data_IF_852700737335
#
_entry.id   IF_852700737335
#
_cell.length_a   1.000
_cell.length_b   1.000
_cell.length_c   1.000
_cell.angle_alpha   90.00
_cell.angle_beta   90.00
_cell.angle_gamma   90.00
#
_symmetry.space_group_name_H-M   'P 1'
#
loop_
_entity.id
_entity.type
_entity.pdbx_description
1 polymer ?
#
# COMPACT_ATOMS: atom_id res chain seq x y z
N UNK A 1 -21.22 -81.24 -15.65
CA UNK A 1 -20.19 -80.59 -16.27
C UNK A 1 -20.12 -78.56 -16.26
N UNK A 2 -19.27 -79.15 -14.69
CA UNK A 2 -19.49 -77.63 -13.71
C UNK A 2 -18.20 -77.51 -13.36
N UNK A 3 -17.65 -76.43 -14.31
CA UNK A 3 -15.96 -75.77 -13.84
C UNK A 3 -16.37 -74.88 -14.60
N UNK A 4 -17.12 -73.67 -15.08
CA UNK A 4 -16.82 -72.46 -15.79
C UNK A 4 -17.02 -71.40 -14.80
N UNK A 5 -17.57 -71.41 -13.50
CA UNK A 5 -18.53 -69.90 -13.11
C UNK A 5 -16.69 -69.52 -12.26
N UNK A 6 -15.61 -70.51 -11.68
CA UNK A 6 -15.17 -70.51 -10.61
C UNK A 6 -13.95 -70.11 -11.37
N UNK A 7 -13.61 -69.70 -12.57
CA UNK A 7 -12.80 -68.82 -13.32
C UNK A 7 -12.89 -67.83 -13.73
N UNK A 8 -13.96 -67.04 -13.85
CA UNK A 8 -14.51 -65.94 -13.93
C UNK A 8 -14.98 -65.19 -12.74
N UNK A 9 -14.67 -65.73 -11.76
CA UNK A 9 -15.04 -65.05 -10.56
C UNK A 9 -13.72 -64.65 -9.97
N UNK A 10 -12.66 -65.33 -10.56
CA UNK A 10 -11.30 -64.77 -10.15
C UNK A 10 -10.53 -64.15 -10.57
N UNK A 11 -10.88 -63.81 -11.82
CA UNK A 11 -10.54 -62.60 -12.55
C UNK A 11 -11.02 -61.47 -12.33
N UNK A 12 -11.98 -61.04 -11.60
CA UNK A 12 -12.71 -59.94 -11.57
C UNK A 12 -12.93 -59.42 -10.44
N UNK A 13 -12.15 -60.41 -8.93
CA UNK A 13 -11.26 -59.97 -7.56
C UNK A 13 -9.94 -59.46 -7.86
N UNK A 14 -9.06 -59.53 -8.89
CA UNK A 14 -7.96 -59.12 -9.42
C UNK A 14 -7.42 -57.75 -9.86
N UNK A 15 -8.46 -57.36 -10.80
CA UNK A 15 -8.50 -55.89 -11.22
C UNK A 15 -8.98 -54.66 -10.03
N UNK A 16 -9.59 -55.37 -9.02
CA UNK A 16 -9.77 -54.40 -7.92
C UNK A 16 -9.05 -54.07 -7.15
N UNK A 17 -7.75 -54.57 -7.29
CA UNK A 17 -6.57 -54.52 -5.98
C UNK A 17 -4.94 -53.70 -6.78
N UNK A 18 -5.40 -53.48 -8.03
CA UNK A 18 -4.06 -53.06 -8.61
C UNK A 18 -4.85 -51.89 -8.85
N UNK A 19 -5.02 -50.85 -8.48
CA UNK A 19 -6.10 -49.63 -8.35
C UNK A 19 -5.21 -48.79 -6.97
N UNK A 20 -4.62 -49.58 -6.41
CA UNK A 20 -4.66 -48.59 -5.13
C UNK A 20 -2.80 -48.84 -4.82
N UNK A 21 -2.02 -49.27 -5.82
CA UNK A 21 -0.63 -48.97 -5.52
C UNK A 21 0.11 -48.19 -6.33
N UNK A 22 0.30 -46.82 -6.04
CA UNK A 22 1.07 -46.44 -7.20
C UNK A 22 0.70 -44.80 -7.24
N UNK A 23 -0.43 -44.64 -6.68
CA UNK A 23 -1.40 -43.23 -7.17
C UNK A 23 -1.28 -42.78 -5.77
N UNK A 24 -0.25 -41.88 -5.51
CA UNK A 24 -0.59 -40.95 -4.72
C UNK A 24 -2.21 -39.83 -4.42
N UNK A 25 -2.81 -40.69 -3.55
CA UNK A 25 -4.55 -40.33 -3.67
C UNK A 25 -4.69 -39.03 -4.07
N UNK A 26 -5.13 -39.36 -5.32
CA UNK A 26 -5.52 -37.91 -6.07
C UNK A 26 -6.28 -36.62 -5.31
N UNK A 27 -7.77 -37.93 -4.73
CA UNK A 27 -8.54 -36.96 -3.35
C UNK A 27 -7.62 -36.13 -2.77
N UNK A 28 -6.27 -36.44 -1.77
CA UNK A 28 -5.58 -35.85 -1.26
C UNK A 28 -4.74 -34.33 -1.65
N UNK A 29 -4.17 -34.22 -2.85
CA UNK A 29 -3.69 -33.30 -4.02
C UNK A 29 -4.86 -32.42 -3.82
N UNK A 30 -6.33 -33.24 -4.45
CA UNK A 30 -7.61 -32.32 -4.70
C UNK A 30 -7.72 -31.32 -3.37
N UNK A 31 -7.81 -31.96 -2.61
CA UNK A 31 -8.13 -31.06 -1.17
C UNK A 31 -6.96 -30.41 -0.85
N UNK A 32 -6.17 -30.86 -0.60
CA UNK A 32 -4.80 -29.81 -0.61
C UNK A 32 -4.85 -28.55 -1.66
N UNK A 33 -4.97 -28.57 -2.99
CA UNK A 33 -4.84 -27.68 -4.06
C UNK A 33 -5.77 -26.53 -3.51
N UNK A 34 -7.08 -27.02 -2.88
CA UNK A 34 -8.42 -26.11 -2.68
C UNK A 34 -8.19 -25.33 -1.82
N UNK A 35 -7.69 -25.87 -0.84
CA UNK A 35 -7.15 -25.20 0.62
C UNK A 35 -6.32 -23.96 0.47
N UNK A 36 -4.97 -24.53 -0.12
CA UNK A 36 -4.10 -23.71 -0.71
C UNK A 36 -4.60 -22.66 -1.85
N UNK A 37 -5.58 -22.34 -3.06
CA UNK A 37 -5.91 -21.67 -3.51
C UNK A 37 -7.00 -20.62 -2.70
N UNK A 38 -8.04 -21.44 -1.88
CA UNK A 38 -8.95 -20.46 -0.95
C UNK A 38 -7.91 -19.31 -0.12
N UNK A 39 -6.56 -20.08 0.31
CA UNK A 39 -5.94 -18.95 1.13
C UNK A 39 -4.75 -17.90 0.34
N UNK A 40 -5.11 -18.39 -0.71
CA UNK A 40 -4.16 -17.33 -2.01
C UNK A 40 -5.26 -16.35 -2.43
N UNK A 41 -6.42 -16.47 -2.77
CA UNK A 41 -7.37 -15.25 -3.23
C UNK A 41 -7.57 -14.91 -1.96
N UNK A 42 -7.82 -15.56 -0.17
CA UNK A 42 -8.11 -14.41 0.56
C UNK A 42 -6.81 -13.51 0.61
N UNK A 43 -5.70 -14.18 0.83
CA UNK A 43 -4.30 -13.37 0.90
C UNK A 43 -4.48 -12.48 -0.61
N UNK A 44 -4.56 -12.24 -1.62
CA UNK A 44 -4.98 -11.48 -3.05
C UNK A 44 -5.64 -10.43 -2.87
N UNK A 45 -6.88 -10.83 -2.04
CA UNK A 45 -8.05 -9.89 -1.50
C UNK A 45 -7.52 -8.88 -0.44
N UNK A 46 -6.98 -9.30 0.86
CA UNK A 46 -6.09 -8.66 1.33
C UNK A 46 -4.79 -7.76 1.12
N UNK A 47 -4.20 -8.30 0.11
CA UNK A 47 -3.28 -7.34 -0.14
C UNK A 47 -4.05 -6.01 -1.43
N UNK A 48 -4.91 -6.79 -1.91
CA UNK A 48 -6.16 -5.85 -2.98
C UNK A 48 -6.59 -4.77 -2.06
N UNK A 49 -7.06 -4.74 -0.78
CA UNK A 49 -7.59 -3.65 0.02
C UNK A 49 -6.71 -2.88 0.59
N UNK A 50 -5.68 -3.57 1.02
CA UNK A 50 -4.37 -2.86 1.39
C UNK A 50 -3.94 -1.30 0.74
N UNK A 51 -4.71 -0.42 0.61
CA UNK A 51 -4.55 1.03 0.06
C UNK A 51 -2.87 1.39 1.12
N UNK A 52 -1.51 1.28 -0.70
CA UNK A 52 -0.04 1.98 0.83
C UNK A 52 -0.01 3.36 -0.07
N UNK A 53 -0.83 4.50 0.95
CA UNK A 53 -0.74 6.08 0.14
C UNK A 53 0.85 5.92 0.23
N UNK A 54 1.53 6.09 -1.13
CA UNK A 54 2.78 6.40 -1.01
C UNK A 54 2.86 8.09 -0.06
N UNK A 55 3.47 8.28 1.26
CA UNK A 55 3.90 9.29 1.59
C UNK A 55 4.76 10.02 1.69
N UNK A 56 5.37 11.37 2.11
CA UNK A 56 6.79 11.73 1.55
C UNK A 56 6.27 13.15 3.19
N UNK A 57 7.46 12.42 4.27
CA UNK A 57 7.56 13.34 5.08
C UNK A 57 8.12 14.55 4.77
N UNK A 58 7.61 15.89 5.58
CA UNK A 58 8.38 17.05 4.98
C UNK A 58 7.99 17.83 6.48
N UNK A 59 8.98 19.10 7.28
CA UNK A 59 8.92 19.48 7.84
C UNK A 59 9.47 21.01 7.60
N UNK A 60 8.52 21.81 8.11
CA UNK A 60 8.18 23.27 7.76
C UNK A 60 8.33 24.19 8.74
N UNK A 61 7.76 25.28 8.56
CA UNK A 61 7.30 26.69 9.55
C UNK A 61 6.51 27.11 8.49
N UNK A 62 5.63 27.72 9.53
CA UNK A 62 4.47 28.62 9.35
C UNK A 62 5.19 29.73 9.47
N UNK A 63 4.70 30.63 8.29
CA UNK A 63 5.27 31.78 7.84
C UNK A 63 3.97 32.92 7.77
N UNK A 64 4.52 34.19 7.98
CA UNK A 64 3.26 35.60 8.27
C UNK A 64 2.53 35.10 7.10
N UNK A 65 0.68 35.52 7.10
CA UNK A 65 0.12 35.12 6.36
C UNK A 65 -0.93 34.23 6.21
N UNK A 66 -0.84 32.90 6.99
CA UNK A 66 -1.21 31.37 7.04
C UNK A 66 -0.23 30.50 6.00
N UNK A 67 0.36 30.85 5.25
CA UNK A 67 1.38 30.03 4.51
C UNK A 67 2.57 29.51 4.95
N UNK A 68 2.43 28.44 4.88
CA UNK A 68 4.04 27.36 5.71
C UNK A 68 4.84 27.46 4.43
N UNK A 69 5.71 27.19 4.96
CA UNK A 69 6.59 27.14 4.22
C UNK A 69 7.32 25.11 4.08
N UNK A 70 7.44 24.62 3.58
CA UNK A 70 7.89 23.09 3.64
C UNK A 70 9.26 23.07 2.61
N UNK A 71 10.04 22.10 3.60
CA UNK A 71 11.47 21.62 3.19
C UNK A 71 11.38 20.29 2.85
N UNK A 72 10.71 19.94 1.64
CA UNK A 72 10.66 18.55 1.27
C UNK A 72 11.92 18.14 0.58
N UNK A 73 12.68 16.80 0.50
CA UNK A 73 13.90 16.22 0.29
C UNK A 73 14.29 16.40 -1.33
N UNK A 74 15.22 16.93 -1.98
CA UNK A 74 15.11 17.10 -3.42
C UNK A 74 14.96 16.11 -4.47
N UNK A 75 15.40 14.93 -3.60
CA UNK A 75 14.77 13.41 -4.36
C UNK A 75 13.57 13.55 -5.01
N UNK A 76 12.65 13.84 -4.18
CA UNK A 76 11.35 14.16 -4.77
C UNK A 76 10.36 15.31 -5.91
N UNK A 77 11.67 15.99 -6.16
CA UNK A 77 11.54 17.03 -7.00
C UNK A 77 10.32 17.00 -7.72
N UNK A 78 10.61 15.74 -8.81
CA UNK A 78 10.13 14.80 -10.35
C UNK A 78 8.52 14.75 -9.84
N UNK A 79 8.18 14.82 -8.85
CA UNK A 79 7.13 14.35 -8.14
C UNK A 79 6.13 15.55 -8.49
N UNK A 80 6.69 16.58 -8.17
CA UNK A 80 5.79 18.28 -8.14
C UNK A 80 5.47 18.52 -9.23
N UNK A 81 5.55 17.92 -10.48
CA UNK A 81 5.34 18.43 -11.83
C UNK A 81 3.65 18.35 -11.90
N UNK A 82 2.68 17.67 -10.98
CA UNK A 82 1.26 17.45 -10.91
C UNK A 82 0.79 17.84 -9.66
N UNK A 83 -0.36 18.26 -9.20
CA UNK A 83 -1.13 19.34 -8.49
C UNK A 83 -0.95 17.98 -7.05
N UNK A 84 -0.21 18.37 -5.81
CA UNK A 84 -0.05 17.62 -4.50
C UNK A 84 -1.03 17.76 -3.36
N UNK A 85 -1.41 17.09 -2.71
CA UNK A 85 -2.00 17.61 -1.57
C UNK A 85 -1.29 16.86 0.14
N UNK A 86 -0.68 17.56 0.92
CA UNK A 86 0.14 17.37 2.12
C UNK A 86 -0.58 17.97 2.97
N UNK A 87 -0.85 16.77 3.75
CA UNK A 87 -1.64 16.38 5.38
C UNK A 87 -0.61 17.18 6.16
N UNK A 88 -1.32 18.39 7.19
CA UNK A 88 -0.16 18.89 7.98
C UNK A 88 -0.58 18.70 9.29
N UNK A 89 0.55 18.73 10.37
CA UNK A 89 0.35 18.76 11.78
C UNK A 89 1.27 19.39 12.30
N UNK A 90 0.49 20.35 13.24
CA UNK A 90 1.15 21.70 13.94
C UNK A 90 2.26 21.26 14.93
N UNK A 91 2.64 21.81 15.66
CA UNK A 91 3.86 21.62 16.89
C UNK A 91 2.27 21.80 18.10
N UNK A 92 2.06 20.98 18.84
CA UNK A 92 1.62 21.11 19.72
C UNK A 92 -0.06 20.66 19.38
N UNK A 93 -0.04 20.17 18.47
CA UNK A 93 -1.80 19.59 18.04
C UNK A 93 -1.40 18.20 18.93
N UNK A 94 -3.08 17.73 19.25
CA UNK A 94 -2.92 16.26 19.72
C UNK A 94 -2.82 15.47 18.54
N UNK A 95 -2.31 14.15 19.11
CA UNK A 95 -1.93 13.29 18.07
C UNK A 95 -2.98 12.54 17.69
N UNK A 96 -4.22 12.11 18.27
CA UNK A 96 -5.57 11.94 17.90
C UNK A 96 -6.33 12.88 16.77
N UNK A 97 -5.70 13.81 16.70
CA UNK A 97 -6.86 15.22 15.88
C UNK A 97 -5.86 15.21 14.67
N UNK A 98 -7.38 15.71 13.64
CA UNK A 98 -7.32 15.25 12.56
C UNK A 98 -6.35 16.23 11.47
N UNK A 99 -5.10 15.71 11.03
CA UNK A 99 -4.69 16.69 10.01
C UNK A 99 -4.80 17.36 9.32
N UNK A 100 -4.76 18.38 9.39
CA UNK A 100 -4.88 19.48 8.13
C UNK A 100 -4.42 19.39 6.63
N UNK A 101 -5.90 19.06 5.65
CA UNK A 101 -5.60 18.40 3.98
C UNK A 101 -5.56 19.82 3.86
N UNK A 102 -4.28 19.97 3.31
CA UNK A 102 -4.35 21.20 2.27
C UNK A 102 -3.49 21.05 0.73
N UNK A 103 -4.02 21.78 -0.81
CA UNK A 103 -3.14 21.51 -1.29
C UNK A 103 -1.67 22.04 -1.62
N UNK A 104 -0.88 21.84 -2.74
CA UNK A 104 0.45 22.41 -2.51
C UNK A 104 -0.11 23.39 -4.05
N UNK A 105 0.27 24.83 -3.47
CA UNK A 105 -0.28 26.02 -4.09
C UNK A 105 1.37 26.19 -5.29
N UNK A 106 1.69 26.20 -4.75
CA UNK A 106 3.58 26.49 -5.55
C UNK A 106 4.83 25.57 -4.75
N UNK A 107 6.01 25.42 -5.53
CA UNK A 107 6.69 25.24 -5.20
C UNK A 107 8.59 25.87 -5.63
N UNK A 108 9.46 26.11 -5.28
CA UNK A 108 10.50 26.16 -5.45
C UNK A 108 11.80 25.25 -6.03
N UNK A 109 12.24 25.04 -6.60
CA UNK A 109 13.17 24.43 -7.13
C UNK A 109 14.61 24.37 -7.37
N UNK A 110 14.19 25.93 -6.30
CA UNK A 110 15.70 26.31 -5.75
C UNK A 110 16.88 25.48 -4.90
N UNK A 111 17.68 24.88 -5.02
CA UNK A 111 18.01 23.74 -4.11
C UNK A 111 18.83 24.70 -3.00
N UNK A 112 18.36 23.64 -1.62
CA UNK A 112 18.32 24.41 -0.25
C UNK A 112 19.27 23.47 0.46
N UNK A 113 20.58 23.64 1.12
CA UNK A 113 21.18 22.48 1.80
C UNK A 113 21.17 23.00 3.28
N UNK A 114 20.83 22.32 4.15
CA UNK A 114 20.48 22.27 5.40
C UNK A 114 20.99 21.15 5.88
N UNK A 115 21.85 21.07 7.00
CA UNK A 115 23.01 20.28 7.50
C UNK A 115 23.09 19.05 6.61
N UNK A 116 23.76 20.04 5.56
CA UNK A 116 24.76 18.37 4.58
C UNK A 116 23.52 17.77 3.68
N UNK A 117 22.22 18.08 3.75
CA UNK A 117 21.32 17.66 2.89
C UNK A 117 20.46 18.93 2.14
N UNK A 118 19.77 17.68 1.19
CA UNK A 118 19.79 18.55 -0.37
C UNK A 118 17.98 18.71 -0.16
N UNK A 119 17.33 19.97 0.25
CA UNK A 119 16.14 20.38 -0.32
C UNK A 119 15.80 21.23 -1.12
N UNK A 120 14.08 21.31 -1.17
CA UNK A 120 13.58 22.43 -2.07
C UNK A 120 12.47 22.98 -1.13
N UNK A 121 11.87 24.12 -1.42
CA UNK A 121 10.82 24.68 -0.92
C UNK A 121 9.64 24.68 -1.23
N UNK A 122 8.39 23.99 -0.55
CA UNK A 122 6.99 23.44 -0.71
C UNK A 122 6.45 24.30 -0.12
N UNK A 123 5.54 25.70 -0.98
CA UNK A 123 4.25 26.47 -0.46
C UNK A 123 3.27 25.66 -0.41
N UNK A 124 2.19 25.88 1.06
CA UNK A 124 1.29 25.68 0.69
C UNK A 124 0.45 26.39 1.78
N UNK A 125 -0.91 27.23 1.79
CA UNK A 125 -2.37 27.89 2.12
C UNK A 125 -2.59 26.84 3.16
N UNK A 126 -2.93 27.31 4.24
CA UNK A 126 -3.10 26.42 5.94
C UNK A 126 -4.40 27.58 5.79
N UNK A 127 -5.94 27.02 5.77
CA UNK A 127 -6.81 27.63 6.02
C UNK A 127 -7.25 27.73 7.60
N UNK A 128 -6.38 28.41 7.97
CA UNK A 128 -7.01 28.82 9.54
C UNK A 128 -8.30 28.50 9.95
N UNK A 129 -9.00 27.29 10.25
CA UNK A 129 -10.07 27.00 10.26
C UNK A 129 -9.88 26.68 12.30
N UNK A 130 -9.98 27.50 12.59
CA UNK A 130 -9.57 27.70 14.57
C UNK A 130 -8.67 26.99 14.80
N UNK A 131 -7.28 26.68 13.94
CA UNK A 131 -5.88 26.23 14.29
C UNK A 131 -5.18 27.20 14.87
N UNK A 132 -4.47 27.98 16.00
CA UNK A 132 -3.83 28.81 16.55
C UNK A 132 -2.46 29.08 15.95
N UNK A 133 -2.37 28.84 14.38
CA UNK A 133 -1.38 28.99 13.44
C UNK A 133 -0.40 30.13 13.68
N UNK A 134 0.27 30.25 14.28
CA UNK A 134 1.12 31.07 14.98
C UNK A 134 2.25 31.24 13.83
N UNK A 135 2.80 32.21 13.54
CA UNK A 135 4.43 32.62 12.85
C UNK A 135 5.02 31.86 13.63
N UNK A 136 6.29 30.93 12.94
CA UNK A 136 7.31 30.61 13.29
C UNK A 136 7.37 29.20 13.73
N UNK A 137 5.57 28.90 14.22
CA UNK A 137 5.66 27.52 14.39
C UNK A 137 5.96 26.15 13.69
N UNK A 138 6.44 25.29 14.01
CA UNK A 138 6.82 24.14 13.45
C UNK A 138 5.74 23.50 12.46
N UNK A 139 5.87 22.73 11.64
CA UNK A 139 4.87 21.56 11.43
C UNK A 139 5.40 20.36 10.62
N UNK A 140 4.90 19.20 10.77
CA UNK A 140 5.02 18.30 10.40
C UNK A 140 4.23 17.85 9.27
N UNK A 141 4.68 17.66 7.64
CA UNK A 141 3.70 17.05 6.83
C UNK A 141 3.66 16.06 6.19
N UNK A 142 2.88 15.31 5.75
CA UNK A 142 3.05 14.24 4.88
C UNK A 142 2.22 14.76 3.56
N UNK A 143 3.24 14.68 2.51
CA UNK A 143 2.94 15.09 1.58
C UNK A 143 2.43 13.62 0.53
N UNK A 144 0.89 13.49 0.12
CA UNK A 144 0.14 12.30 -0.56
C UNK A 144 0.93 12.40 -2.32
N UNK A 145 1.73 11.42 -2.36
CA UNK A 145 2.56 11.12 -3.73
C UNK A 145 1.03 10.53 -4.93
N UNK A 146 0.49 9.51 -4.18
CA UNK A 146 -0.25 8.52 -4.46
C UNK A 146 -1.35 8.15 -4.28
N UNK A 147 -2.66 7.95 -4.11
CA UNK A 147 -3.60 7.70 -3.43
C UNK A 147 -4.12 6.70 -4.37
N UNK A 148 -3.10 6.52 -5.84
CA UNK A 148 -3.47 5.44 -6.43
C UNK A 148 -3.08 3.65 -5.38
N UNK A 149 -4.22 2.93 -6.14
CA UNK A 149 -3.39 1.39 -5.52
C UNK A 149 -2.45 0.68 -6.03
N UNK A 150 -1.85 -0.30 -5.61
CA UNK A 150 -0.64 -0.78 -6.45
C UNK A 150 -1.24 -1.59 -8.09
N UNK A 151 -2.50 -1.81 -7.75
CA UNK A 151 -2.82 -2.51 -9.13
C UNK A 151 -3.23 -1.10 -10.00
N UNK A 152 -3.54 0.00 -10.05
CA UNK A 152 -3.35 1.17 -10.96
C UNK A 152 -2.03 2.14 -11.18
N UNK A 153 -1.15 0.81 -10.33
CA UNK A 153 0.21 1.82 -11.18
C UNK A 153 0.74 0.47 -11.59
N UNK A 154 0.68 -0.67 -11.67
CA UNK A 154 1.07 -1.67 -12.42
C UNK A 154 0.38 -1.99 -13.56
N UNK A 155 -0.77 -1.98 -13.38
CA UNK A 155 -1.77 -1.59 -15.29
C UNK A 155 -1.89 -0.34 -15.70
N UNK A 156 -0.69 0.49 -15.81
CA UNK A 156 -0.86 1.68 -16.41
C UNK A 156 -0.25 1.32 -17.67
#
# INVERSE_FOLDING_TARGET
MDNKNESENIELRSEKVRHIIGQVPPALVRTGTLIITLVVIALGIAFYTIRYPITIEAQGKVTSNDSVELLVPYKYLYLFDAPRTARITLEGQDEDAAPIVCPITSHNDKLLVVDGNHYFTAKTHIRSNGSNAQPGLKVSARIVVSDKTVWQQVFK
#
